data_IF_059270178681
#
_entry.id   IF_059270178681
#
_cell.length_a   1.000
_cell.length_b   1.000
_cell.length_c   1.000
_cell.angle_alpha   90.00
_cell.angle_beta   90.00
_cell.angle_gamma   90.00
#
_symmetry.space_group_name_H-M   'P 1'
#
loop_
_entity.id
_entity.type
_entity.pdbx_description
1 polymer ?
#
# COMPACT_ATOMS: atom_id res chain seq x y z
N UNK A 1 -24.41 -8.42 -4.02
CA UNK A 1 -24.16 -8.03 -5.94
C UNK A 1 -22.62 -8.24 -6.26
N UNK A 2 -22.45 -9.17 -7.01
CA UNK A 2 -21.64 -9.24 -7.80
C UNK A 2 -20.89 -7.81 -8.83
N UNK A 3 -19.92 -7.48 -8.89
CA UNK A 3 -19.88 -6.50 -9.76
C UNK A 3 -18.71 -7.49 -11.02
N UNK A 4 -19.82 -7.11 -12.42
CA UNK A 4 -19.99 -7.58 -13.35
C UNK A 4 -19.12 -6.55 -13.82
N UNK A 5 -17.92 -6.91 -13.45
CA UNK A 5 -16.96 -5.83 -14.31
C UNK A 5 -16.56 -6.34 -15.19
N UNK A 6 -17.90 -5.90 -16.63
CA UNK A 6 -17.08 -6.38 -17.96
C UNK A 6 -15.97 -5.45 -18.83
N UNK A 7 -14.97 -5.91 -18.69
CA UNK A 7 -13.78 -4.85 -19.26
C UNK A 7 -14.50 -4.53 -20.65
N UNK A 8 -14.50 -3.65 -20.94
CA UNK A 8 -14.62 -3.01 -22.26
C UNK A 8 -13.30 -3.25 -23.31
N UNK A 9 -13.55 -4.19 -24.16
CA UNK A 9 -12.58 -4.39 -25.61
C UNK A 9 -12.98 -3.86 -26.38
N UNK A 10 -11.92 -2.43 -26.47
CA UNK A 10 -12.13 -1.84 -27.89
C UNK A 10 -11.25 -2.00 -28.55
N UNK A 11 -11.38 -2.22 -29.74
CA UNK A 11 -10.57 -2.73 -31.27
C UNK A 11 -10.21 -1.21 -31.67
N UNK A 12 -8.69 -1.08 -31.61
CA UNK A 12 -8.49 -0.64 -32.43
C UNK A 12 -8.11 -0.75 -33.95
N UNK A 13 -8.63 -0.12 -34.66
CA UNK A 13 -9.23 -0.64 -36.32
C UNK A 13 -8.32 -0.36 -37.01
N UNK A 14 -7.31 1.25 -36.55
CA UNK A 14 -5.76 1.09 -37.11
C UNK A 14 -4.96 0.19 -37.25
N UNK A 15 -4.62 -0.74 -35.86
CA UNK A 15 -3.71 -1.25 -35.67
C UNK A 15 -3.95 -2.43 -35.83
N UNK A 16 -5.31 -3.14 -35.29
CA UNK A 16 -5.51 -4.44 -35.14
C UNK A 16 -6.03 -5.05 -33.39
N UNK A 17 -5.10 -4.19 -33.19
CA UNK A 17 -4.57 -4.17 -31.58
C UNK A 17 -5.87 -4.30 -30.48
N UNK A 18 -6.56 -5.32 -29.89
CA UNK A 18 -7.18 -5.21 -28.42
C UNK A 18 -6.64 -4.10 -27.42
N UNK A 19 -6.98 -3.23 -27.36
CA UNK A 19 -7.69 -2.54 -26.39
C UNK A 19 -7.86 -2.77 -25.18
N UNK A 20 -6.83 -3.31 -23.93
CA UNK A 20 -7.86 -3.25 -23.11
C UNK A 20 -7.79 -2.00 -22.25
N UNK A 21 -9.19 -1.78 -22.37
CA UNK A 21 -8.98 -0.15 -20.59
C UNK A 21 -8.43 -0.57 -20.02
N UNK A 22 -6.99 -0.63 -19.24
CA UNK A 22 -6.43 -0.62 -18.23
C UNK A 22 -6.74 -0.22 -16.66
N UNK A 23 -6.83 -0.96 -15.95
CA UNK A 23 -7.62 -0.45 -14.15
C UNK A 23 -6.43 0.32 -13.67
N UNK A 24 -7.04 1.36 -13.24
CA UNK A 24 -6.17 2.16 -12.45
C UNK A 24 -6.94 2.37 -10.63
N UNK A 25 -6.84 2.04 -9.82
CA UNK A 25 -6.48 2.12 -8.53
C UNK A 25 -5.89 3.21 -7.82
N UNK A 26 -6.99 3.90 -6.79
CA UNK A 26 -6.16 4.29 -5.86
C UNK A 26 -6.13 3.22 -5.18
N UNK A 27 -4.85 3.98 -4.19
CA UNK A 27 -4.79 3.03 -2.81
C UNK A 27 -4.00 4.21 -1.86
N UNK A 28 -4.79 4.27 -0.64
CA UNK A 28 -4.73 4.91 0.92
C UNK A 28 -3.95 4.14 1.36
N UNK A 29 -2.67 4.16 1.40
CA UNK A 29 -1.26 3.83 2.83
C UNK A 29 -1.60 4.49 4.09
N UNK A 30 -2.40 3.95 4.64
CA UNK A 30 -2.41 4.63 6.04
C UNK A 30 -1.43 4.06 6.71
N UNK A 31 -1.31 4.27 8.00
CA UNK A 31 0.09 4.35 9.24
C UNK A 31 -0.93 2.62 9.98
N UNK A 32 -2.48 2.97 10.02
CA UNK A 32 -2.83 2.27 11.03
C UNK A 32 -3.58 0.83 9.74
N UNK A 33 -4.44 1.44 8.78
CA UNK A 33 -5.18 0.80 7.32
C UNK A 33 -4.79 1.59 6.64
N UNK A 34 -4.99 0.55 5.50
CA UNK A 34 -4.63 0.86 3.81
C UNK A 34 -5.64 0.30 3.29
N UNK A 35 -6.27 1.17 2.49
CA UNK A 35 -7.21 0.62 1.33
C UNK A 35 -6.91 0.55 0.26
N UNK A 36 -7.82 -0.26 -0.73
CA UNK A 36 -7.63 0.18 -2.40
C UNK A 36 -9.01 0.37 -2.83
N UNK A 37 -9.40 1.21 -3.78
CA UNK A 37 -10.42 2.07 -4.20
C UNK A 37 -10.17 1.83 -5.75
N UNK A 38 -11.78 1.73 -6.99
CA UNK A 38 -11.84 2.40 -7.98
C UNK A 38 -12.61 3.32 -8.11
N UNK A 39 -12.72 3.53 -9.44
CA UNK A 39 -13.86 4.84 -10.14
C UNK A 39 -14.63 3.66 -10.20
N UNK A 40 -16.08 3.98 -10.16
CA UNK A 40 -16.94 3.19 -10.75
C UNK A 40 -17.60 3.34 -12.22
N UNK A 41 -17.49 2.63 -13.03
CA UNK A 41 -17.60 3.02 -14.64
C UNK A 41 -18.85 3.63 -15.21
N UNK A 42 -20.00 3.55 -13.87
CA UNK A 42 -21.16 3.91 -14.22
C UNK A 42 -21.52 5.64 -13.13
N UNK A 43 -21.03 5.03 -12.13
CA UNK A 43 -21.76 6.43 -11.28
C UNK A 43 -20.50 7.46 -11.21
N UNK A 44 -18.65 7.08 -11.28
CA UNK A 44 -18.18 8.16 -11.32
C UNK A 44 -17.66 8.32 -10.67
N UNK A 45 -17.83 7.56 -9.18
CA UNK A 45 -18.06 7.43 -7.87
C UNK A 45 -16.74 6.84 -7.38
N UNK A 46 -16.00 7.22 -6.06
CA UNK A 46 -15.41 5.68 -5.66
C UNK A 46 -15.97 4.94 -4.95
N UNK A 47 -15.23 3.74 -4.98
CA UNK A 47 -15.67 2.52 -4.34
C UNK A 47 -14.59 1.61 -3.75
N UNK A 48 -14.41 1.60 -2.62
CA UNK A 48 -13.59 1.10 -2.18
C UNK A 48 -13.82 -0.24 -1.83
N UNK A 49 -12.73 -1.05 -2.20
CA UNK A 49 -12.71 -2.78 -2.85
C UNK A 49 -12.87 -3.54 -1.56
N UNK A 50 -13.81 -4.23 -1.34
CA UNK A 50 -13.76 -5.44 -0.18
C UNK A 50 -14.63 -6.67 -0.60
N UNK A 51 -14.17 -7.46 -0.39
CA UNK A 51 -14.60 -9.24 -0.59
C UNK A 51 -15.76 -9.22 0.43
N UNK A 52 -17.06 -9.72 -0.43
CA UNK A 52 -17.75 -10.14 0.42
C UNK A 52 -17.79 -10.47 1.96
N UNK A 53 -18.32 -9.60 2.78
CA UNK A 53 -19.07 -10.06 4.50
C UNK A 53 -17.08 -9.18 4.81
N UNK A 54 -16.17 -8.93 4.26
CA UNK A 54 -15.35 -8.49 4.64
C UNK A 54 -15.16 -6.59 5.11
N UNK A 55 -14.08 -6.20 5.73
CA UNK A 55 -13.67 -4.82 5.43
C UNK A 55 -13.06 -4.68 4.40
N UNK A 56 -13.49 -3.07 3.83
CA UNK A 56 -12.83 -2.25 2.77
C UNK A 56 -11.04 -1.81 3.35
N UNK A 57 -11.00 -1.64 4.68
CA UNK A 57 -9.72 -1.28 5.28
C UNK A 57 -9.11 -2.75 5.65
N UNK A 58 -7.65 -3.09 5.18
CA UNK A 58 -6.99 -3.80 5.42
C UNK A 58 -5.48 -3.19 6.35
N UNK A 59 -5.54 -3.71 7.75
CA UNK A 59 -4.74 -3.67 8.87
C UNK A 59 -3.28 -3.19 8.27
N UNK A 60 -2.29 -2.42 8.45
CA UNK A 60 -0.96 -1.82 7.55
C UNK A 60 -0.27 -2.11 8.59
N UNK A 61 -0.16 -4.02 8.72
CA UNK A 61 0.25 -4.65 9.81
C UNK A 61 1.34 -5.94 9.01
N UNK A 62 2.73 -5.92 9.08
CA UNK A 62 3.19 -7.09 8.32
C UNK A 62 3.99 -7.88 9.56
N UNK A 63 3.56 -9.77 9.07
CA UNK A 63 4.24 -10.65 10.05
C UNK A 63 5.04 -11.35 9.41
N UNK A 64 6.26 -11.79 9.59
CA UNK A 64 7.13 -12.60 9.40
C UNK A 64 7.17 -13.77 10.14
N UNK A 65 6.62 -15.26 9.08
CA UNK A 65 6.60 -16.22 10.18
C UNK A 65 8.20 -17.20 10.20
N UNK A 66 8.54 -17.91 10.88
CA UNK A 66 9.66 -19.01 11.17
C UNK A 66 10.28 -19.34 9.70
N UNK A 67 9.34 -19.71 8.95
CA UNK A 67 9.76 -20.20 7.08
C UNK A 67 10.05 -18.84 6.70
N UNK A 68 10.07 -17.91 6.64
CA UNK A 68 10.23 -16.23 6.00
C UNK A 68 8.45 -16.13 4.83
N UNK A 69 7.74 -16.75 5.35
CA UNK A 69 6.52 -16.45 4.33
C UNK A 69 6.30 -14.84 4.77
N UNK A 70 5.40 -13.93 4.57
CA UNK A 70 5.14 -12.44 5.08
C UNK A 70 3.73 -12.71 4.85
N UNK A 71 2.90 -12.07 5.95
CA UNK A 71 1.70 -12.45 6.15
C UNK A 71 0.92 -10.58 6.17
N UNK A 72 -0.04 -10.19 5.48
CA UNK A 72 -0.28 -8.57 6.08
C UNK A 72 -1.53 -8.59 6.31
N UNK A 73 -2.48 -7.59 6.81
CA UNK A 73 -3.36 -7.33 6.90
C UNK A 73 -4.25 -7.94 8.51
N UNK A 74 -5.11 -8.37 8.26
CA UNK A 74 -6.10 -9.11 9.77
C UNK A 74 -5.41 -10.50 10.23
N UNK A 75 -4.60 -11.20 9.45
CA UNK A 75 -3.81 -12.23 9.68
C UNK A 75 -2.54 -12.08 10.90
N UNK A 76 -2.25 -10.57 10.11
CA UNK A 76 -0.75 -10.54 10.81
C UNK A 76 -1.18 -9.55 11.90
N UNK A 77 -2.08 -9.16 12.05
CA UNK A 77 -2.71 -8.17 13.25
C UNK A 77 -3.21 -9.19 15.06
N UNK A 78 -3.40 -10.06 14.44
CA UNK A 78 -3.71 -11.42 15.63
C UNK A 78 -1.84 -12.13 16.39
N UNK A 79 -1.36 -11.51 15.60
CA UNK A 79 0.16 -12.06 15.81
C UNK A 79 0.89 -10.31 16.78
N UNK A 80 0.28 -9.44 16.33
CA UNK A 80 1.06 -8.48 17.52
C UNK A 80 1.22 -8.66 18.96
N UNK A 81 0.17 -9.62 19.48
CA UNK A 81 0.34 -9.81 20.43
C UNK A 81 0.88 -11.38 21.51
N UNK A 82 1.42 -11.96 20.36
CA UNK A 82 1.56 -13.51 20.37
C UNK A 82 3.12 -13.43 19.59
N UNK A 83 3.71 -12.91 18.87
CA UNK A 83 4.62 -12.52 17.86
C UNK A 83 5.23 -10.94 17.57
N UNK A 84 4.97 -10.16 18.69
CA UNK A 84 5.22 -8.80 18.57
C UNK A 84 6.83 -8.46 18.19
N UNK A 85 7.30 -9.28 18.38
CA UNK A 85 9.03 -9.03 17.64
C UNK A 85 9.20 -9.39 16.12
N UNK A 86 8.25 -10.41 15.92
CA UNK A 86 7.91 -10.71 14.25
C UNK A 86 6.70 -9.57 13.78
N UNK A 87 6.16 -9.17 13.60
CA UNK A 87 5.34 -8.29 13.34
C UNK A 87 5.49 -6.56 13.51
N UNK A 88 5.41 -6.52 12.45
CA UNK A 88 5.97 -4.78 11.85
C UNK A 88 4.81 -4.31 11.78
N UNK A 89 4.10 -2.84 12.02
CA UNK A 89 3.31 -1.99 12.33
C UNK A 89 3.79 -0.52 11.81
N UNK A 90 3.19 0.46 11.72
CA UNK A 90 3.51 1.86 11.84
C UNK A 90 4.48 1.52 10.45
N UNK A 91 4.79 1.28 9.69
CA UNK A 91 6.01 1.30 8.81
C UNK A 91 5.54 2.94 8.23
N UNK A 92 4.86 3.42 8.02
CA UNK A 92 4.37 4.25 7.05
C UNK A 92 4.93 5.42 8.06
N UNK A 93 5.77 5.28 9.26
CA UNK A 93 5.98 6.57 9.95
C UNK A 93 7.53 6.85 9.86
N UNK A 94 7.83 5.07 9.51
CA UNK A 94 9.60 4.91 8.92
C UNK A 94 10.01 5.34 8.12
N UNK A 95 9.11 5.55 6.92
CA UNK A 95 9.61 5.70 5.33
C UNK A 95 10.03 6.99 5.18
N UNK A 96 11.17 7.21 4.40
CA UNK A 96 11.85 8.41 4.07
C UNK A 96 12.81 8.75 5.89
N UNK A 97 12.70 8.48 6.72
CA UNK A 97 12.94 9.33 7.89
C UNK A 97 14.85 8.08 7.77
N UNK A 98 15.80 8.74 9.20
CA UNK A 98 16.74 8.30 9.56
C UNK A 98 16.73 7.72 10.65
N UNK A 99 17.19 7.41 11.63
CA UNK A 99 17.16 6.73 13.36
C UNK A 99 16.73 8.25 13.69
N UNK A 100 18.02 9.24 13.50
CA UNK A 100 17.62 10.44 14.22
C UNK A 100 16.39 11.12 13.93
N UNK A 101 15.70 11.10 13.31
CA UNK A 101 14.37 11.47 12.95
C UNK A 101 13.22 10.65 13.96
N UNK A 102 13.59 9.70 14.20
CA UNK A 102 12.78 8.58 14.98
C UNK A 102 13.34 8.18 16.90
N UNK A 103 14.00 8.96 16.55
CA UNK A 103 14.60 8.43 18.05
C UNK A 103 14.13 8.28 19.00
N UNK A 104 13.36 9.59 19.43
CA UNK A 104 12.18 9.94 20.74
C UNK A 104 11.27 9.12 20.61
N UNK A 105 10.67 8.23 19.14
CA UNK A 105 9.55 7.43 19.27
C UNK A 105 9.86 6.19 19.16
N UNK A 106 11.32 5.87 19.00
CA UNK A 106 11.99 4.61 18.65
C UNK A 106 11.26 3.52 19.80
N UNK A 107 10.90 4.09 21.02
CA UNK A 107 10.52 2.84 21.74
C UNK A 107 9.37 2.55 22.05
N UNK A 108 7.99 2.95 21.13
CA UNK A 108 6.79 2.85 20.89
C UNK A 108 6.40 1.54 20.16
N UNK A 109 8.12 1.12 19.64
CA UNK A 109 7.43 -0.10 18.50
C UNK A 109 8.19 -1.06 19.26
N UNK A 110 7.31 -2.55 18.84
CA UNK A 110 7.54 -3.74 19.95
C UNK A 110 8.71 -4.47 18.46
N UNK A 111 8.98 -4.38 17.73
CA UNK A 111 9.97 -4.67 16.78
C UNK A 111 11.59 -3.57 17.20
N UNK A 112 12.25 -4.29 16.81
CA UNK A 112 14.15 -3.32 16.84
C UNK A 112 14.26 -2.66 15.51
N UNK A 113 14.38 -1.27 15.72
CA UNK A 113 14.50 -0.44 14.78
C UNK A 113 16.10 -0.24 15.02
N UNK A 114 16.92 -0.52 13.89
CA UNK A 114 18.45 -0.17 13.88
C UNK A 114 19.10 1.15 13.56
N UNK A 115 19.76 1.44 14.63
CA UNK A 115 21.03 2.54 14.65
C UNK A 115 22.24 2.21 14.07
N UNK A 116 22.12 2.57 12.89
CA UNK A 116 24.24 1.98 12.27
C UNK A 116 24.57 3.01 12.52
N UNK A 117 24.21 4.05 13.01
CA UNK A 117 25.22 5.45 13.25
C UNK A 117 25.65 5.97 11.69
N UNK A 118 25.19 6.28 11.12
CA UNK A 118 24.87 6.09 9.35
C UNK A 118 23.70 7.48 9.90
N UNK A 119 24.04 8.22 8.44
CA UNK A 119 22.35 9.53 7.81
C UNK A 119 21.58 8.54 7.39
N UNK A 120 22.09 7.27 7.34
CA UNK A 120 21.13 6.01 5.82
C UNK A 120 19.81 6.33 6.58
N UNK A 121 19.10 5.89 5.42
CA UNK A 121 17.44 6.19 6.34
C UNK A 121 17.30 4.40 7.12
N UNK A 122 16.39 4.69 8.00
CA UNK A 122 16.20 3.62 9.32
C UNK A 122 15.70 2.46 8.64
N UNK A 123 16.62 0.82 9.24
CA UNK A 123 16.34 -0.68 9.13
C UNK A 123 14.96 -1.08 10.17
N UNK A 124 14.48 -1.80 9.82
CA UNK A 124 13.95 -2.69 10.39
C UNK A 124 14.23 -3.83 10.97
N UNK A 125 14.81 -4.50 11.84
CA UNK A 125 15.36 -5.98 12.07
C UNK A 125 14.31 -6.90 12.71
N UNK A 126 14.34 -8.01 11.79
CA UNK A 126 12.96 -9.25 12.69
C UNK A 126 13.65 -9.92 12.18
N UNK A 127 14.11 -11.11 13.29
CA UNK A 127 15.25 -12.44 13.14
C UNK A 127 15.85 -11.42 12.46
N UNK A 128 17.00 -12.29 12.02
CA UNK A 128 18.30 -12.44 11.22
C UNK A 128 18.21 -11.48 10.21
N UNK A 129 17.37 -10.70 9.80
CA UNK A 129 16.93 -10.27 8.76
C UNK A 129 16.30 -8.87 8.91
N UNK A 130 16.96 -7.77 8.06
CA UNK A 130 16.75 -6.39 7.91
C UNK A 130 15.96 -5.99 6.73
N UNK A 131 14.86 -5.25 7.12
CA UNK A 131 13.74 -4.72 6.04
C UNK A 131 13.90 -3.21 5.99
N UNK A 132 14.06 -2.26 4.92
CA UNK A 132 13.89 -0.87 4.96
C UNK A 132 12.11 -0.84 5.21
N UNK A 133 11.73 0.53 5.54
CA UNK A 133 10.18 0.97 5.91
C UNK A 133 9.90 0.75 4.10
N UNK A 134 10.53 1.08 3.15
CA UNK A 134 9.95 0.83 1.97
C UNK A 134 9.60 -0.78 1.19
N UNK A 135 10.47 -1.03 1.88
CA UNK A 135 10.13 -2.75 1.54
C UNK A 135 9.29 -3.51 2.65
N UNK A 136 8.57 -2.73 3.89
CA UNK A 136 7.70 -2.99 4.62
C UNK A 136 6.12 -2.74 3.63
N UNK A 137 6.68 -1.51 3.49
CA UNK A 137 5.25 -0.23 2.87
C UNK A 137 4.82 -1.58 1.35
N UNK A 138 6.06 -1.97 0.36
CA UNK A 138 6.04 -2.76 -0.56
C UNK A 138 5.22 -3.95 -0.39
N UNK A 139 5.00 -4.39 0.63
CA UNK A 139 4.51 -5.87 1.09
C UNK A 139 2.83 -5.78 1.81
N UNK A 140 2.61 -4.13 2.08
CA UNK A 140 1.07 -4.05 1.79
C UNK A 140 0.25 -3.63 0.93
N UNK A 141 0.96 -2.82 -0.43
CA UNK A 141 0.87 -2.87 -1.45
C UNK A 141 0.66 -4.08 -2.34
N UNK A 142 1.29 -4.69 -2.34
CA UNK A 142 1.23 -6.05 -2.85
C UNK A 142 0.12 -6.60 -2.29
N UNK A 143 -0.54 -6.53 -1.06
CA UNK A 143 -1.71 -7.20 -0.93
C UNK A 143 -2.54 -6.62 -0.92
N UNK A 144 -3.04 -4.99 -1.22
CA UNK A 144 -3.85 -4.47 -1.53
C UNK A 144 -4.03 -4.39 -3.50
N UNK A 145 -2.49 -4.87 -4.13
CA UNK A 145 -3.03 -4.76 -5.67
C UNK A 145 -3.73 -6.57 -5.45
N UNK A 146 -2.65 -7.63 -4.89
CA UNK A 146 -4.12 -8.92 -5.17
C UNK A 146 -5.28 -8.70 -4.40
N UNK A 147 -5.33 -7.98 -3.43
CA UNK A 147 -7.08 -7.74 -3.37
C UNK A 147 -7.64 -7.62 -4.24
N UNK A 148 -7.65 -6.40 -5.10
CA UNK A 148 -7.98 -5.80 -5.99
C UNK A 148 -8.15 -6.40 -7.53
N UNK A 149 -7.40 -7.69 -7.54
CA UNK A 149 -6.91 -8.34 -9.12
C UNK A 149 -7.99 -9.19 -8.26
N UNK A 150 -8.00 -9.99 -7.12
CA UNK A 150 -9.30 -11.13 -7.00
C UNK A 150 -10.56 -10.54 -7.00
N UNK A 151 -10.69 -8.84 -6.64
CA UNK A 151 -12.19 -8.53 -6.63
C UNK A 151 -12.44 -8.82 -8.00
N UNK A 152 -11.48 -8.02 -8.87
CA UNK A 152 -11.78 -7.79 -10.13
C UNK A 152 -11.36 -8.62 -11.30
N UNK A 153 -11.22 -9.31 -10.70
CA UNK A 153 -11.02 -10.77 -11.84
C UNK A 153 -10.44 -10.31 -13.06
N UNK A 154 -9.01 -8.85 -12.84
CA UNK A 154 -8.15 -8.98 -13.95
C UNK A 154 -7.07 -8.42 -13.26
N UNK A 155 -5.65 -8.48 -14.31
CA UNK A 155 -4.27 -7.55 -13.83
C UNK A 155 -4.81 -6.17 -13.02
N UNK A 156 -3.91 -5.60 -12.00
CA UNK A 156 -3.90 -4.25 -11.73
C UNK A 156 -2.49 -3.37 -11.61
N UNK A 157 -2.34 -2.90 -12.92
CA UNK A 157 -0.37 -2.82 -12.81
C UNK A 157 -0.45 -0.82 -12.64
N UNK A 158 -1.24 -0.75 -12.64
CA UNK A 158 -1.44 1.12 -12.50
C UNK A 158 -2.27 1.35 -11.12
N UNK A 159 -1.47 2.81 -10.11
CA UNK A 159 -2.31 2.85 -9.35
C UNK A 159 -1.75 4.81 -8.95
N UNK A 160 -2.65 5.55 -8.49
CA UNK A 160 -2.19 6.30 -7.80
C UNK A 160 -2.61 6.48 -6.10
N UNK A 161 -1.02 6.56 -5.35
CA UNK A 161 -0.96 6.27 -4.28
C UNK A 161 -1.41 7.86 -3.37
N UNK A 162 -1.93 7.81 -2.16
CA UNK A 162 -2.35 9.05 -1.48
C UNK A 162 -1.43 8.98 -0.20
N UNK A 163 -1.01 10.39 -0.05
CA UNK A 163 0.71 10.40 1.59
C UNK A 163 -0.55 11.22 2.06
N UNK A 164 -0.01 11.67 3.03
CA UNK A 164 0.17 12.81 4.02
C UNK A 164 0.49 14.08 3.46
N UNK A 165 -0.19 15.41 3.61
CA UNK A 165 0.29 16.88 3.13
C UNK A 165 1.85 16.80 3.28
N UNK A 166 2.08 16.65 4.74
CA UNK A 166 3.62 17.11 4.87
C UNK A 166 4.55 16.25 4.58
N UNK A 167 4.35 15.27 4.00
CA UNK A 167 4.92 14.16 3.28
C UNK A 167 5.86 15.20 2.50
N UNK A 168 7.88 15.17 2.81
CA UNK A 168 8.38 15.99 1.54
C UNK A 168 8.79 14.91 0.80
N UNK A 169 9.61 15.17 -0.50
CA UNK A 169 9.62 14.63 -1.58
C UNK A 169 10.64 13.15 -1.38
N UNK A 170 11.23 13.60 -0.35
CA UNK A 170 12.16 12.12 -0.02
C UNK A 170 11.15 10.80 0.05
N UNK A 171 10.12 11.10 0.60
CA UNK A 171 9.50 10.39 1.35
C UNK A 171 8.54 9.83 0.20
N UNK A 172 8.18 10.95 -0.44
CA UNK A 172 7.07 10.52 -1.75
C UNK A 172 7.88 10.17 -2.84
N UNK A 173 8.85 9.88 -2.69
CA UNK A 173 9.88 8.95 -3.44
C UNK A 173 9.81 7.43 -3.03
N UNK A 174 10.28 7.82 -1.90
CA UNK A 174 10.24 6.36 -1.32
C UNK A 174 8.71 5.27 -1.14
N UNK A 175 7.97 6.20 -0.83
CA UNK A 175 6.09 5.37 -1.24
C UNK A 175 6.48 5.34 -2.62
N UNK A 176 6.63 6.01 -3.84
CA UNK A 176 6.24 5.49 -4.95
C UNK A 176 7.68 4.11 -5.66
N UNK A 177 8.85 4.22 -4.63
CA UNK A 177 9.43 2.91 -4.93
C UNK A 177 9.30 1.74 -4.30
N UNK A 178 8.13 2.04 -3.14
CA UNK A 178 7.63 0.73 -2.55
C UNK A 178 6.64 0.29 -3.15
N UNK A 179 5.91 1.30 -4.12
CA UNK A 179 4.56 0.95 -4.83
C UNK A 179 5.46 0.21 -6.49
N UNK A 180 6.24 0.59 -7.08
CA UNK A 180 7.42 0.23 -7.36
C UNK A 180 7.72 -1.68 -7.63
N UNK A 181 7.91 -1.97 -6.59
CA UNK A 181 8.77 -2.96 -5.67
C UNK A 181 7.37 -3.79 -5.55
N UNK A 182 6.27 -3.35 -5.65
CA UNK A 182 4.98 -4.09 -5.33
C UNK A 182 4.42 -4.32 -6.66
N UNK A 183 5.01 -4.19 -7.30
CA UNK A 183 4.77 -4.17 -9.05
C UNK A 183 3.77 -3.35 -9.79
N UNK A 184 3.46 -2.89 -9.36
CA UNK A 184 2.11 -1.01 -9.71
C UNK A 184 3.48 -0.02 -10.03
N UNK A 185 2.85 0.01 -11.89
CA UNK A 185 3.06 1.51 -11.82
C UNK A 185 2.54 3.29 -11.45
N UNK A 186 2.91 3.93 -10.78
CA UNK A 186 2.58 4.77 -9.86
C UNK A 186 2.53 6.05 -10.56
N UNK A 187 1.39 6.05 -11.18
CA UNK A 187 0.97 7.49 -11.81
C UNK A 187 1.32 8.50 -11.41
N UNK A 188 0.69 9.17 -9.56
CA UNK A 188 0.86 9.88 -9.29
C UNK A 188 0.89 9.55 -7.77
N UNK A 189 1.62 10.40 -7.03
CA UNK A 189 1.81 10.52 -5.00
C UNK A 189 0.80 11.55 -5.36
N UNK A 190 -0.10 11.37 -4.24
CA UNK A 190 -1.39 12.75 -4.04
C UNK A 190 -1.46 12.96 -2.73
N UNK A 191 -1.38 14.16 -2.16
CA UNK A 191 -1.69 14.63 -0.87
C UNK A 191 -2.96 14.10 -0.37
N UNK A 192 -3.32 13.73 0.78
CA UNK A 192 -4.44 12.80 1.79
C UNK A 192 -5.18 14.44 1.49
N UNK A 193 -6.36 14.44 0.87
CA UNK A 193 -7.44 15.71 1.62
C UNK A 193 -8.28 15.14 2.17
N UNK A 194 -8.55 15.89 3.46
CA UNK A 194 -8.78 16.21 4.73
C UNK A 194 -10.56 15.85 4.84
N UNK A 195 -11.32 16.07 3.60
CA UNK A 195 -12.16 15.34 3.06
C UNK A 195 -11.95 13.93 1.96
N UNK A 196 -12.71 13.03 2.15
CA UNK A 196 -12.88 12.15 1.00
C UNK A 196 -12.03 11.79 -0.05
N UNK A 197 -12.75 9.93 0.04
CA UNK A 197 -12.41 9.69 -0.69
C UNK A 197 -13.13 10.02 -2.54
N UNK A 198 -13.65 11.18 -1.99
CA UNK A 198 -14.06 11.94 -3.66
C UNK A 198 -13.12 12.91 -3.58
N UNK A 199 -12.50 13.83 -2.76
CA UNK A 199 -11.17 15.01 -3.44
C UNK A 199 -10.20 14.68 -4.05
N UNK A 200 -9.67 13.44 -4.31
CA UNK A 200 -8.94 12.66 -5.23
C UNK A 200 -8.75 12.86 -6.73
N UNK A 201 -10.51 12.30 -7.12
CA UNK A 201 -10.63 12.21 -8.33
C UNK A 201 -11.41 13.39 -9.42
N UNK A 202 -11.35 14.39 -8.70
CA UNK A 202 -11.92 15.69 -9.59
C UNK A 202 -10.53 16.67 -10.07
N UNK A 203 -9.39 16.33 -9.55
CA UNK A 203 -8.18 16.89 -10.49
C UNK A 203 -7.10 16.44 -11.41
N UNK A 204 -7.74 15.37 -11.68
CA UNK A 204 -7.13 14.30 -12.75
C UNK A 204 -6.92 14.48 -14.21
#
# INVERSE_FOLDING_TARGET
>A
RIYNFMAKIAINIATGSLQQDEIIVGIDLGTTNSLVAIIHPDTKQPVALKEHNSSSLVPSIVYFDETGNIIVGEEAKKKLITEPQHTVFSAKRLIGKTYNDIKSAASFFSYKVIDDNTESMVKVQVGDKFYSPVDLSSYILKELKHRAEHILKTPVNKAVITVPAYFNDAQRQATRDAGKLAGLDVLRIQPEMQESLQGWMFYG
#
